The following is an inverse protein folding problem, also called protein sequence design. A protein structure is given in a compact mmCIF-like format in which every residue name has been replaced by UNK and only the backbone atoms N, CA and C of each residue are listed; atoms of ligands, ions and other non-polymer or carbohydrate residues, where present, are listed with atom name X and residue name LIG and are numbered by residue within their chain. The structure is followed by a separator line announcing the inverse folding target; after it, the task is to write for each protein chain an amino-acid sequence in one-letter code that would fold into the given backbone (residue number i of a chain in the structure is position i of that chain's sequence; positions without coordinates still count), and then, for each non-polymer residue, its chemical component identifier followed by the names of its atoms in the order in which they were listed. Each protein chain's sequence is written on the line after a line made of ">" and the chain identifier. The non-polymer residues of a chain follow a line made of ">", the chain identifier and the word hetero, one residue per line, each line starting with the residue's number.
data_IF_688954912179
#
_entry.id   IF_688954912179
#
_cell.length_a   1.000
_cell.length_b   1.000
_cell.length_c   1.000
_cell.angle_alpha   90.00
_cell.angle_beta   90.00
_cell.angle_gamma   90.00
#
_symmetry.space_group_name_H-M   'P 1'
#
loop_
_entity.id
_entity.type
_entity.pdbx_description
1 polymer ?
#
# COMPACT_ATOMS: atom_id res chain seq x y z
N UNK A 1 -15.99 12.77 14.66
CA UNK A 1 -15.73 11.33 14.48
C UNK A 1 -14.77 11.05 13.95
N UNK A 2 -13.77 9.76 13.79
CA UNK A 2 -12.95 9.25 13.35
C UNK A 2 -12.93 9.36 11.67
N UNK A 3 -12.56 9.49 10.79
CA UNK A 3 -12.31 8.77 9.46
C UNK A 3 -11.60 7.29 9.46
N UNK A 4 -11.65 6.94 10.49
CA UNK A 4 -10.75 5.67 10.56
C UNK A 4 -11.98 4.74 10.92
N UNK A 5 -12.17 3.39 10.07
CA UNK A 5 -13.09 2.73 10.29
C UNK A 5 -12.22 1.33 10.77
N UNK A 6 -13.17 0.62 11.93
CA UNK A 6 -12.55 -0.17 12.33
C UNK A 6 -13.19 -1.53 12.29
N UNK A 7 -12.27 -2.72 11.17
CA UNK A 7 -12.22 -3.88 10.51
C UNK A 7 -12.17 -5.30 11.28
N UNK A 8 -11.30 -5.11 12.79
CA UNK A 8 -11.28 -6.15 13.71
C UNK A 8 -10.65 -5.70 14.63
N UNK A 9 -10.46 -6.02 15.02
CA UNK A 9 -10.14 -6.02 17.44
C UNK A 9 -9.09 -5.03 17.13
N UNK A 10 -8.22 -5.39 15.96
CA UNK A 10 -6.42 -4.99 15.72
C UNK A 10 -6.03 -3.78 14.75
N UNK A 11 -7.32 -3.79 13.66
CA UNK A 11 -6.95 -2.79 12.23
C UNK A 11 -7.94 -2.13 11.86
N UNK A 12 -7.38 -1.28 11.89
CA UNK A 12 -8.17 0.66 11.37
C UNK A 12 -7.54 0.60 10.16
N UNK A 13 -8.90 1.02 9.30
CA UNK A 13 -8.95 1.10 8.06
C UNK A 13 -9.46 3.01 7.42
N UNK A 14 -8.64 3.12 6.69
CA UNK A 14 -9.20 4.54 5.96
C UNK A 14 -9.32 3.83 4.54
N UNK A 15 -10.53 4.16 3.73
CA UNK A 15 -10.63 3.72 2.64
C UNK A 15 -10.18 4.63 1.71
N UNK A 16 -9.97 4.19 0.90
CA UNK A 16 -9.34 5.24 -0.69
C UNK A 16 -10.73 6.54 -0.47
N UNK A 17 -9.58 7.56 -1.60
CA UNK A 17 -10.28 8.38 -2.09
C UNK A 17 -10.08 9.19 -3.24
N UNK A 18 -10.06 10.15 -3.79
CA UNK A 18 -9.47 11.44 -4.70
C UNK A 18 -8.33 12.10 -4.02
N UNK A 19 -7.56 12.00 -5.09
CA UNK A 19 -7.83 11.81 -6.65
C UNK A 19 -7.16 10.70 -6.89
N UNK A 20 -6.07 9.34 -6.11
CA UNK A 20 -5.39 8.66 -6.34
C UNK A 20 -5.16 8.09 -5.11
N UNK A 21 -5.94 8.38 -4.41
CA UNK A 21 -5.16 7.94 -2.32
C UNK A 21 -5.88 6.74 -2.73
N UNK A 22 -4.91 5.57 -2.29
CA UNK A 22 -4.94 4.20 -1.64
C UNK A 22 -5.89 3.72 -0.45
N UNK A 23 -6.29 3.13 0.14
CA UNK A 23 -6.39 2.77 1.33
C UNK A 23 -4.83 2.58 1.90
N UNK A 24 -5.21 3.08 3.33
CA UNK A 24 -4.15 2.92 4.65
C UNK A 24 -5.12 2.62 5.66
N UNK A 25 -4.09 1.00 6.13
CA UNK A 25 -4.32 0.32 7.38
C UNK A 25 -3.33 0.69 8.54
N UNK A 26 -3.98 0.79 9.99
CA UNK A 26 -3.46 0.45 10.69
C UNK A 26 -3.20 -0.65 11.73
N UNK A 27 -2.43 -1.43 12.11
CA UNK A 27 -2.55 -2.63 13.09
C UNK A 27 -1.90 -2.04 14.63
N UNK A 28 -2.49 -2.48 15.64
CA UNK A 28 -2.54 -2.00 16.82
C UNK A 28 -2.22 -3.58 17.51
N UNK A 29 -0.80 -3.21 17.84
CA UNK A 29 -0.57 -4.19 18.96
C UNK A 29 -0.28 -3.66 20.52
N UNK A 30 0.03 -4.61 21.45
CA UNK A 30 0.15 -4.16 22.74
C UNK A 30 1.68 -3.55 22.97
N UNK A 31 2.34 -3.79 22.34
CA UNK A 31 3.59 -2.89 22.13
C UNK A 31 4.00 -1.97 21.18
N UNK A 32 3.55 -2.16 19.44
CA UNK A 32 3.80 -1.45 18.71
C UNK A 32 2.61 -0.96 17.80
N UNK A 33 2.40 -0.13 17.05
CA UNK A 33 1.74 0.10 16.37
C UNK A 33 2.21 0.30 14.84
N UNK A 34 1.68 -0.28 14.02
CA UNK A 34 2.42 -0.38 12.57
C UNK A 34 1.52 0.17 11.59
N UNK A 35 1.90 0.99 10.91
CA UNK A 35 1.50 1.46 9.27
C UNK A 35 1.69 0.90 8.51
N UNK A 36 0.13 0.32 7.36
CA UNK A 36 0.64 -0.62 5.82
C UNK A 36 0.15 0.46 5.07
N UNK A 37 0.98 0.74 4.69
CA UNK A 37 0.91 1.74 3.18
C UNK A 37 1.41 2.96 4.08
N UNK A 38 2.48 4.07 3.02
CA UNK A 38 1.95 5.76 3.80
C UNK A 38 1.53 6.35 3.18
N UNK A 39 0.79 6.34 1.95
CA UNK A 39 -0.43 7.34 0.74
C UNK A 39 0.70 8.14 0.27
N UNK A 40 -0.18 8.71 -0.16
CA UNK A 40 0.07 9.57 -1.41
C UNK A 40 1.09 10.65 -1.28
N UNK A 41 1.20 11.35 -0.28
CA UNK A 41 1.11 12.08 0.52
C UNK A 41 1.31 12.76 1.95
N UNK A 42 2.36 13.82 2.41
CA UNK A 42 1.95 14.11 3.71
C UNK A 42 0.51 14.46 4.34
N UNK A 43 -0.75 14.55 3.58
CA UNK A 43 -1.91 15.68 3.84
C UNK A 43 -2.53 13.88 4.05
N UNK A 44 -2.76 13.08 2.71
CA UNK A 44 -3.08 11.87 2.90
C UNK A 44 -2.75 11.04 4.30
N UNK A 45 -1.22 10.97 4.60
CA UNK A 45 -1.12 10.32 5.79
C UNK A 45 -1.87 10.69 7.40
N UNK A 46 -1.83 12.36 7.09
CA UNK A 46 -2.19 13.03 8.48
C UNK A 46 -3.15 12.01 8.48
N UNK A 47 -4.63 12.47 8.02
CA UNK A 47 -5.98 12.01 8.17
C UNK A 47 -5.48 10.65 9.29
N UNK A 48 -4.69 9.83 8.85
CA UNK A 48 -4.88 8.25 9.67
C UNK A 48 -4.36 8.68 10.99
N UNK A 49 -3.10 9.70 11.24
CA UNK A 49 -1.99 9.64 12.43
C UNK A 49 -3.38 10.66 13.24
N UNK A 50 -4.05 11.45 12.85
CA UNK A 50 -5.02 12.48 13.37
C UNK A 50 -6.11 11.11 13.94
N UNK A 51 -7.10 10.72 13.08
CA UNK A 51 -7.74 9.30 13.56
C UNK A 51 -7.47 8.68 14.42
N UNK A 52 -6.18 8.18 14.57
CA UNK A 52 -5.57 7.31 15.46
C UNK A 52 -5.89 7.71 17.00
N UNK A 53 -5.15 9.51 17.21
CA UNK A 53 -5.51 10.34 17.87
C UNK A 53 -6.57 10.03 18.80
N UNK A 54 -7.53 10.91 17.78
CA UNK A 54 -8.83 11.06 18.11
C UNK A 54 -9.61 9.81 18.74
N UNK A 55 -9.06 8.74 18.53
CA UNK A 55 -9.53 7.73 19.15
C UNK A 55 -8.49 6.52 20.35
N UNK A 56 -7.33 7.82 20.61
CA UNK A 56 -6.48 7.73 21.81
C UNK A 56 -5.49 6.46 21.39
N UNK A 57 -5.14 5.93 20.18
CA UNK A 57 -4.03 5.06 19.91
C UNK A 57 -2.88 6.15 19.26
N UNK A 58 -1.88 5.35 19.94
CA UNK A 58 -0.25 6.03 19.93
C UNK A 58 -0.06 6.05 18.64
N UNK A 59 0.90 6.70 17.62
CA UNK A 59 1.74 7.10 16.27
C UNK A 59 1.82 5.26 15.99
N UNK A 60 2.13 5.31 14.80
CA UNK A 60 3.18 4.14 14.42
C UNK A 60 4.13 4.17 14.99
N UNK A 61 4.63 2.96 14.83
CA UNK A 61 6.27 2.71 15.38
C UNK A 61 7.20 2.04 14.38
N UNK A 62 6.51 1.86 13.36
CA UNK A 62 7.12 0.88 12.08
C UNK A 62 5.80 1.36 10.59
N UNK A 63 6.49 1.44 9.77
CA UNK A 63 5.83 1.78 8.46
C UNK A 63 6.11 0.26 7.52
N UNK A 64 5.45 -0.33 6.97
CA UNK A 64 5.70 -1.16 5.79
C UNK A 64 5.01 -0.93 4.24
N UNK A 65 5.74 -0.92 3.12
CA UNK A 65 5.60 -0.95 1.73
C UNK A 65 4.93 -1.70 1.39
N UNK A 66 3.87 -1.51 0.46
CA UNK A 66 3.53 -2.79 -0.08
C UNK A 66 4.17 -2.36 -1.59
N UNK A 67 4.68 -1.60 -1.97
CA UNK A 67 5.60 -1.59 -3.61
C UNK A 67 5.89 -0.09 -3.63
N UNK A 68 6.23 0.24 -4.60
CA UNK A 68 7.02 1.51 -4.76
C UNK A 68 6.40 2.57 -5.33
N UNK A 69 5.35 2.25 -5.75
CA UNK A 69 4.20 3.65 -6.24
C UNK A 69 4.15 4.60 -5.67
N UNK A 70 4.32 6.01 -6.03
CA UNK A 70 4.17 7.50 -5.78
C UNK A 70 3.09 7.65 -4.77
N UNK A 71 1.95 6.85 -4.59
CA UNK A 71 0.47 7.01 -4.27
C UNK A 71 0.46 6.29 -2.68
N UNK A 72 1.92 5.00 -3.10
CA UNK A 72 2.02 4.53 -1.46
C UNK A 72 2.92 4.71 -0.29
N UNK A 73 3.89 5.86 -0.91
CA UNK A 73 5.23 5.41 -0.20
C UNK A 73 5.25 7.40 0.27
N UNK A 74 4.72 8.26 -0.97
CA UNK A 74 5.13 9.42 -0.48
C UNK A 74 4.68 10.71 0.82
N UNK A 75 3.83 9.59 1.78
CA UNK A 75 3.38 10.26 2.88
C UNK A 75 4.29 9.63 4.43
N UNK A 76 5.58 8.79 3.72
CA UNK A 76 6.13 8.21 4.72
C UNK A 76 6.81 8.84 5.89
N UNK A 77 7.50 10.10 5.18
CA UNK A 77 7.97 11.56 5.90
C UNK A 77 7.19 12.08 6.80
N UNK A 78 5.75 11.56 6.68
CA UNK A 78 4.76 12.44 7.62
C UNK A 78 4.40 11.37 8.67
N UNK A 79 4.41 10.20 8.30
CA UNK A 79 4.56 9.03 9.44
C UNK A 79 5.62 9.23 10.38
N UNK A 80 6.66 9.72 9.70
CA UNK A 80 8.41 9.33 10.82
C UNK A 80 8.59 8.29 11.20
N UNK A 81 7.91 7.14 10.65
CA UNK A 81 8.60 5.88 11.73
C UNK A 81 9.48 4.85 10.85
N UNK A 82 10.35 4.43 10.85
CA UNK A 82 11.45 3.35 10.55
C UNK A 82 10.31 2.79 9.31
N UNK A 83 10.98 2.40 8.08
CA UNK A 83 10.24 2.27 6.96
C UNK A 83 10.85 0.79 6.52
N UNK A 84 10.27 -0.14 6.24
CA UNK A 84 10.55 -1.84 5.92
C UNK A 84 10.20 -2.09 4.61
N UNK A 85 10.73 -2.21 3.57
CA UNK A 85 10.07 -2.74 2.20
C UNK A 85 10.93 -3.59 1.63
N UNK A 86 10.43 -4.45 0.48
CA UNK A 86 11.26 -5.08 -0.11
C UNK A 86 12.29 -4.32 -1.24
N UNK A 87 13.40 -5.28 -1.18
CA UNK A 87 14.64 -4.88 -1.90
C UNK A 87 14.25 -4.16 -3.63
N UNK A 88 13.33 -4.34 -3.94
CA UNK A 88 12.98 -3.65 -5.08
C UNK A 88 12.23 -2.34 -5.14
N UNK A 89 11.53 -2.46 -3.97
CA UNK A 89 10.82 -1.23 -3.60
C UNK A 89 11.77 -0.52 -2.85
N UNK A 90 12.86 -0.36 -1.91
CA UNK A 90 14.21 -0.04 -1.61
C UNK A 90 14.79 0.67 -2.74
N UNK A 91 15.32 0.06 -3.67
CA UNK A 91 15.91 0.65 -5.16
C UNK A 91 15.21 1.63 -5.51
N UNK A 92 13.75 1.12 -5.83
CA UNK A 92 12.80 2.35 -6.64
C UNK A 92 12.29 3.77 -5.66
N UNK A 93 12.60 3.65 -4.53
CA UNK A 93 12.63 4.80 -3.40
C UNK A 93 13.89 5.27 -3.55
N UNK A 94 15.23 5.02 -3.76
CA UNK A 94 16.33 5.73 -3.75
C UNK A 94 16.14 6.43 -5.35
N UNK A 95 16.03 5.77 -6.53
CA UNK A 95 15.56 6.31 -7.71
C UNK A 95 14.88 7.77 -7.51
N UNK A 96 13.40 7.68 -6.45
CA UNK A 96 12.55 8.21 -6.67
C UNK A 96 12.91 9.88 -5.95
N UNK A 97 14.18 9.53 -5.17
CA UNK A 97 14.70 10.58 -4.29
C UNK A 97 14.94 11.87 -4.90
N UNK A 98 15.39 11.03 -6.06
CA UNK A 98 16.87 11.63 -7.15
C UNK A 98 15.93 12.23 -8.20
N UNK A 99 14.33 11.96 -8.24
CA UNK A 99 13.82 12.38 -9.83
C UNK A 99 12.94 13.95 -9.51
N UNK A 100 13.26 14.81 -10.62
CA UNK A 100 12.10 15.66 -10.31
C UNK A 100 10.95 15.62 -10.76
N UNK A 101 10.14 16.21 -9.68
CA UNK A 101 8.37 16.20 -9.65
C UNK A 101 7.81 17.52 -10.01
N UNK A 102 8.20 18.72 -10.72
CA UNK A 102 7.95 19.42 -11.52
C UNK A 102 6.90 19.25 -12.67
N UNK A 103 6.10 20.20 -12.42
CA UNK A 103 5.32 20.33 -13.60
C UNK A 103 5.67 19.76 -15.00
N UNK A 104 6.33 20.42 -15.21
CA UNK A 104 7.52 20.36 -16.67
C UNK A 104 8.31 19.24 -16.21
N UNK A 105 8.48 18.67 -15.73
CA UNK A 105 8.77 16.86 -15.94
C UNK A 105 8.00 16.20 -15.96
N UNK A 106 7.29 16.40 -14.89
CA UNK A 106 6.06 15.31 -15.18
C UNK A 106 5.63 15.19 -16.65
N UNK A 107 5.39 16.19 -17.33
CA UNK A 107 4.33 16.79 -18.77
C UNK A 107 5.18 16.06 -19.54
N UNK A 108 7.15 16.21 -19.68
CA UNK A 108 7.87 15.43 -20.14
C UNK A 108 7.92 14.30 -19.96
N UNK A 109 7.78 13.83 -18.96
CA UNK A 109 7.53 11.74 -19.24
C UNK A 109 5.92 11.68 -20.17
N UNK A 110 5.02 12.02 -19.79
CA UNK A 110 4.19 11.99 -20.69
C UNK A 110 4.43 11.98 -21.83
N UNK A 111 4.85 13.11 -22.54
CA UNK A 111 4.96 13.34 -23.90
C UNK A 111 5.92 12.29 -24.24
N UNK A 112 6.99 11.33 -23.53
CA UNK A 112 7.74 10.91 -23.78
C UNK A 112 7.36 9.05 -23.43
N UNK A 113 6.07 8.78 -23.53
CA UNK A 113 4.93 7.45 -23.23
C UNK A 113 5.72 7.23 -21.95
N UNK A 114 6.58 7.75 -21.04
CA UNK A 114 7.16 7.17 -19.68
C UNK A 114 6.17 6.99 -18.66
N UNK A 115 4.89 7.89 -18.79
CA UNK A 115 4.21 7.86 -17.71
C UNK A 115 2.76 8.46 -18.26
N UNK A 116 1.32 7.55 -17.87
CA UNK A 116 0.10 8.13 -18.58
C UNK A 116 -0.12 9.58 -18.30
N UNK A 117 -0.82 10.03 -18.80
CA UNK A 117 -1.10 11.66 -18.23
C UNK A 117 -2.30 11.30 -17.13
N UNK A 118 -2.91 10.56 -16.97
CA UNK A 118 -3.92 10.02 -15.65
C UNK A 118 -2.66 10.19 -14.23
N UNK A 119 -1.94 9.62 -14.18
CA UNK A 119 -1.04 9.70 -13.56
C UNK A 119 -0.27 10.98 -13.18
N UNK A 120 0.68 11.82 -14.14
CA UNK A 120 1.04 12.80 -14.33
C UNK A 120 -0.41 13.73 -13.75
N UNK A 121 -1.65 13.80 -13.65
CA UNK A 121 -2.94 14.37 -13.41
C UNK A 121 -2.82 14.48 -11.80
N UNK A 122 -2.98 12.89 -11.38
CA UNK A 122 -3.30 12.96 -9.63
C UNK A 122 -1.78 13.60 -9.24
N UNK A 123 -0.51 13.18 -10.02
CA UNK A 123 0.44 14.38 -8.64
C UNK A 123 0.02 15.19 -8.66
N UNK A 124 -0.54 15.83 -9.76
CA UNK A 124 -0.34 17.43 -9.70
C UNK A 124 -1.57 17.92 -8.78
N UNK A 125 -2.30 17.21 -8.92
CA UNK A 125 -3.83 17.70 -7.95
C UNK A 125 -3.42 16.95 -6.77
N UNK A 126 -2.36 15.74 -6.11
CA UNK A 126 -2.67 15.34 -4.78
C UNK A 126 -1.54 16.27 -4.16
N UNK A 127 -0.11 16.61 -5.26
CA UNK A 127 1.04 17.51 -4.91
C UNK A 127 0.57 18.63 -5.40
N UNK A 128 0.15 19.73 -5.12
CA UNK A 128 0.73 21.71 -5.92
C UNK A 128 1.37 22.11 -5.85
N UNK A 129 1.90 22.51 -7.32
CA UNK A 129 3.24 23.39 -7.47
C UNK A 129 3.23 24.50 -6.53
N UNK A 130 4.76 25.01 -5.81
CA UNK A 130 5.79 24.12 -5.83
C UNK A 130 5.64 23.13 -5.32
N UNK A 131 6.34 21.71 -5.85
CA UNK A 131 6.08 20.56 -5.16
C UNK A 131 7.73 20.36 -4.07
N UNK A 132 7.25 19.96 -3.23
CA UNK A 132 8.53 19.40 -2.07
C UNK A 132 8.30 18.04 -1.80
N UNK A 133 8.69 17.52 -2.60
CA UNK A 133 8.40 15.62 -2.59
C UNK A 133 9.77 15.14 -1.53
N UNK A 134 9.59 15.06 -0.52
CA UNK A 134 10.64 14.23 0.17
C UNK A 134 10.39 12.48 -0.21
N UNK A 135 11.15 11.51 -0.41
CA UNK A 135 11.15 10.50 -0.08
C UNK A 135 11.72 9.89 0.61
N UNK A 136 11.14 8.86 1.43
CA UNK A 136 11.49 8.39 2.52
C UNK A 136 12.64 6.90 2.12
N UNK A 137 13.69 7.10 2.75
CA UNK A 137 14.51 5.66 2.34
C UNK A 137 13.69 4.41 2.85
N UNK A 138 14.14 3.31 2.80
CA UNK A 138 14.28 1.94 3.53
C UNK A 138 14.83 2.00 4.83
N UNK A 139 13.99 1.84 6.06
CA UNK A 139 15.55 1.60 7.37
C UNK A 139 15.81 0.08 7.32
N UNK A 140 14.77 -0.90 6.58
CA UNK A 140 14.91 -2.12 6.75
C UNK A 140 14.61 -2.77 5.89
N UNK A 141 15.46 -3.33 4.99
CA UNK A 141 15.14 -4.11 3.62
C UNK A 141 14.90 -5.67 3.63
N UNK A 142 14.02 -6.30 3.28
CA UNK A 142 13.58 -7.77 3.24
C UNK A 142 13.81 -8.21 1.72
N UNK A 143 13.84 -10.10 1.56
CA UNK A 143 13.55 -10.42 0.06
C UNK A 143 12.80 -11.63 0.80
N UNK A 144 11.85 -11.78 -0.13
CA UNK A 144 10.47 -13.10 0.10
C UNK A 144 9.82 -12.21 1.57
N UNK A 145 9.98 -12.51 2.25
CA UNK A 145 9.64 -11.95 3.50
C UNK A 145 9.70 -11.92 4.95
N UNK A 146 9.14 -11.24 5.59
CA UNK A 146 9.49 -11.04 7.05
C UNK A 146 8.28 -11.33 8.10
N UNK A 147 8.06 -11.60 9.57
CA UNK A 147 7.17 -11.20 10.31
C UNK A 147 7.58 -10.50 11.51
N UNK A 148 6.38 -9.85 11.75
CA UNK A 148 6.72 -8.27 12.95
C UNK A 148 5.55 -8.61 13.91
N UNK A 149 5.88 -9.15 14.93
CA UNK A 149 5.12 -9.45 16.44
C UNK A 149 5.58 -7.95 16.78
N UNK A 150 3.63 -7.16 17.15
CA UNK A 150 3.46 -6.04 17.75
C UNK A 150 2.83 -6.35 19.26
N UNK A 151 3.07 -7.18 19.80
CA UNK A 151 2.92 -7.88 20.79
C UNK A 151 1.00 -8.38 20.89
N UNK A 152 0.89 -9.58 20.95
CA UNK A 152 -0.20 -10.32 20.12
C UNK A 152 -1.03 -10.42 19.09
N UNK A 153 0.15 -9.80 17.95
CA UNK A 153 -0.51 -9.62 17.16
C UNK A 153 0.50 -9.65 16.23
N UNK A 154 0.49 -10.96 14.92
CA UNK A 154 1.72 -11.04 13.73
C UNK A 154 1.14 -10.46 12.48
N UNK A 155 2.05 -9.29 12.22
CA UNK A 155 2.09 -9.43 10.60
C UNK A 155 3.08 -10.07 9.66
N UNK A 156 2.60 -10.70 8.83
CA UNK A 156 3.15 -11.84 7.70
C UNK A 156 3.48 -11.17 6.51
N UNK A 157 4.28 -9.95 6.34
CA UNK A 157 4.78 -9.59 4.81
C UNK A 157 4.99 -10.55 4.22
N UNK A 158 4.64 -10.94 3.09
CA UNK A 158 5.48 -11.71 1.60
C UNK A 158 5.68 -10.76 0.57
N UNK A 159 6.36 -11.29 -0.13
CA UNK A 159 6.55 -10.88 -1.44
C UNK A 159 5.70 -11.44 -2.14
N UNK A 160 4.89 -11.41 -2.93
CA UNK A 160 4.25 -12.47 -4.07
C UNK A 160 4.72 -11.82 -5.65
N UNK A 161 5.31 -10.59 -5.82
CA UNK A 161 4.58 -9.89 -7.35
C UNK A 161 3.49 -9.57 -7.59
N UNK A 162 3.49 -9.57 -9.17
CA UNK A 162 1.85 -9.47 -9.96
C UNK A 162 2.18 -8.75 -11.21
N UNK A 163 0.97 -8.73 -11.98
CA UNK A 163 1.02 -7.54 -13.36
C UNK A 163 1.67 -6.35 -12.94
N UNK A 164 0.69 -5.82 -11.53
CA UNK A 164 0.48 -4.03 -11.37
C UNK A 164 2.17 -3.82 -11.05
N UNK A 165 3.05 -4.22 -10.05
CA UNK A 165 4.08 -4.26 -9.80
C UNK A 165 5.07 -5.41 -9.24
N UNK A 166 6.12 -5.71 -9.73
CA UNK A 166 7.04 -6.82 -9.20
C UNK A 166 7.20 -6.48 -8.27
N UNK A 167 7.48 -5.47 -7.34
CA UNK A 167 7.64 -5.44 -6.39
C UNK A 167 6.52 -5.73 -4.84
N UNK A 168 5.44 -6.20 -5.43
CA UNK A 168 4.25 -6.53 -4.99
C UNK A 168 4.46 -6.99 -3.64
N UNK A 169 4.00 -7.04 -2.11
CA UNK A 169 4.02 -7.33 -1.09
C UNK A 169 2.12 -7.57 -0.62
N UNK A 170 2.11 -8.45 0.17
CA UNK A 170 0.81 -8.73 1.10
C UNK A 170 1.36 -8.68 2.42
N UNK A 171 0.20 -8.31 3.53
CA UNK A 171 0.44 -8.32 4.72
C UNK A 171 -0.36 -8.87 5.63
N UNK A 172 -0.59 -9.96 5.93
CA UNK A 172 -1.36 -10.55 7.14
C UNK A 172 -1.29 -10.62 8.10
N UNK A 173 -2.77 -10.13 8.54
CA UNK A 173 -2.81 -10.15 10.55
C UNK A 173 -3.31 -10.87 10.96
N UNK A 174 -2.13 -11.70 11.69
CA UNK A 174 -3.04 -12.96 12.88
C UNK A 174 -2.69 -12.29 14.35
N UNK A 175 -3.98 -12.58 14.78
CA UNK A 175 -5.37 -13.77 14.28
C UNK A 175 -6.09 -13.48 13.68
N UNK A 176 -6.62 -11.71 13.02
CA UNK A 176 -7.36 -10.98 13.12
C UNK A 176 -7.76 -11.51 11.43
N UNK A 177 -7.27 -12.25 11.02
CA UNK A 177 -7.96 -12.81 9.40
C UNK A 177 -7.77 -12.23 8.37
N UNK A 178 -7.14 -10.78 8.61
CA UNK A 178 -7.09 -9.46 7.78
C UNK A 178 -5.29 -9.78 6.86
N UNK A 179 -6.17 -9.57 5.30
CA UNK A 179 -5.12 -9.64 4.42
C UNK A 179 -4.94 -8.37 3.47
N UNK A 180 -3.65 -7.51 3.80
CA UNK A 180 -4.06 -6.29 2.95
C UNK A 180 -3.14 -6.72 1.89
N UNK A 181 -3.55 -6.28 0.47
CA UNK A 181 -3.64 -7.05 -0.85
C UNK A 181 -2.77 -5.57 -1.60
N UNK A 182 -2.54 -4.37 -1.23
CA UNK A 182 -1.58 -3.41 -1.80
C UNK A 182 -2.77 -3.71 -3.58
N UNK A 183 -2.15 -3.24 -4.13
CA UNK A 183 -2.26 -3.26 -5.55
C UNK A 183 -1.81 -4.78 -6.57
N UNK A 184 -1.73 -6.31 -5.58
CA UNK A 184 -1.27 -6.74 -6.24
C UNK A 184 -2.18 -7.50 -7.46
N UNK A 185 -3.19 -7.33 -6.84
CA UNK A 185 -4.69 -7.60 -7.77
C UNK A 185 -4.90 -6.93 -8.86
N UNK A 186 -4.11 -5.74 -9.39
CA UNK A 186 -5.15 -4.94 -10.33
C UNK A 186 -3.37 -5.16 -11.67
N UNK A 187 -4.44 -4.38 -12.83
CA UNK A 187 -3.96 -4.88 -13.97
C UNK A 187 -2.49 -4.09 -14.10
N UNK A 188 -1.91 -4.77 -14.91
CA UNK A 188 -0.65 -4.24 -15.41
C UNK A 188 -0.49 -2.80 -15.79
N UNK A 189 0.10 -1.34 -15.62
CA UNK A 189 -0.20 -0.24 -16.10
C UNK A 189 -0.13 -0.33 -17.32
N UNK A 190 0.12 -1.04 -18.30
CA UNK A 190 -0.04 -1.42 -19.90
C UNK A 190 -1.50 -1.87 -20.10
N UNK A 191 -2.25 -2.19 -19.00
CA UNK A 191 -3.15 -2.93 -19.46
C UNK A 191 -3.66 -4.18 -19.23
N UNK A 192 -4.61 -4.94 -18.52
CA UNK A 192 -4.60 -6.25 -18.85
C UNK A 192 -3.93 -7.29 -17.79
N UNK A 193 -4.61 -8.39 -17.53
CA UNK A 193 -3.60 -9.59 -16.83
C UNK A 193 -3.41 -10.33 -17.54
N UNK A 194 -2.04 -11.06 -16.80
CA UNK A 194 -1.68 -12.53 -17.77
C UNK A 194 -2.20 -13.68 -16.82
N UNK A 195 -3.02 -14.73 -17.38
CA UNK A 195 -3.45 -15.69 -16.51
C UNK A 195 -2.33 -16.52 -15.94
N UNK A 196 -1.32 -16.43 -16.59
CA UNK A 196 0.21 -17.46 -15.95
C UNK A 196 0.32 -16.80 -14.50
N UNK A 197 0.49 -15.68 -14.31
CA UNK A 197 0.59 -14.43 -13.47
C UNK A 197 -0.35 -14.56 -12.03
N UNK A 198 -1.88 -13.95 -12.58
CA UNK A 198 -3.04 -13.81 -11.65
C UNK A 198 -3.27 -15.32 -11.39
N UNK A 199 -3.35 -16.27 -12.09
CA UNK A 199 -3.89 -17.51 -10.79
C UNK A 199 -2.96 -17.96 -10.32
N UNK A 200 -1.77 -18.35 -10.14
CA UNK A 200 -0.83 -18.56 -8.92
C UNK A 200 -0.86 -17.78 -7.78
N UNK A 201 -0.83 -16.52 -7.84
CA UNK A 201 -1.06 -14.84 -7.19
C UNK A 201 -2.36 -15.17 -6.15
N UNK A 202 -3.78 -15.56 -7.27
CA UNK A 202 -4.91 -15.71 -6.45
C UNK A 202 -4.76 -17.16 -5.84
N UNK A 203 -4.03 -18.35 -6.18
CA UNK A 203 -3.86 -19.14 -5.15
C UNK A 203 -3.07 -19.13 -4.11
N UNK A 204 -1.98 -18.20 -4.05
CA UNK A 204 -0.93 -17.60 -2.79
C UNK A 204 -1.94 -17.25 -2.07
N UNK A 205 -2.43 -16.21 -2.38
CA UNK A 205 -3.76 -15.24 -1.47
C UNK A 205 -4.31 -15.82 -0.94
N UNK A 206 -5.22 -16.97 -1.40
CA UNK A 206 -5.88 -18.17 -0.68
C UNK A 206 -5.75 -18.83 0.41
N UNK A 207 -3.98 -19.05 0.05
CA UNK A 207 -3.44 -20.27 1.31
C UNK A 207 -2.73 -19.70 2.42
N UNK A 208 -3.12 -17.77 2.79
CA UNK A 208 -2.65 -17.00 3.88
C UNK A 208 -4.07 -17.44 4.80
N UNK A 209 -5.14 -18.15 4.03
CA UNK A 209 -6.36 -18.32 5.08
C UNK A 209 -6.92 -16.84 5.95
N UNK A 210 -6.94 -15.87 5.05
CA UNK A 210 -7.59 -14.90 5.55
C UNK A 210 -8.86 -15.08 5.50
N UNK A 211 -9.84 -14.32 5.76
CA UNK A 211 -11.37 -14.07 5.62
C UNK A 211 -11.80 -12.70 5.62
N UNK A 212 -10.63 -11.47 5.75
CA UNK A 212 -11.16 -10.41 5.16
C UNK A 212 -9.95 -10.02 4.40
N UNK A 213 -10.29 -9.13 3.25
CA UNK A 213 -9.36 -8.81 2.07
C UNK A 213 -9.67 -7.18 2.13
N UNK A 214 -8.17 -6.50 1.73
CA UNK A 214 -8.67 -5.12 1.31
C UNK A 214 -7.32 -4.43 0.52
N UNK A 215 -8.05 -4.07 -0.18
CA UNK A 215 -6.89 -3.77 -1.30
C UNK A 215 -6.39 -2.17 -1.67
N UNK A 216 -5.76 -1.75 -2.10
CA UNK A 216 -5.53 -0.20 -2.61
C UNK A 216 -6.45 0.61 -3.00
N UNK A 217 -6.87 0.24 -3.90
CA UNK A 217 -8.06 1.55 -3.92
C UNK A 217 -9.50 1.04 -4.48
N UNK A 218 -9.65 0.01 -3.82
CA UNK A 218 -11.15 -0.64 -3.47
C UNK A 218 -11.96 0.04 -2.63
N UNK A 219 -13.09 0.10 -2.48
CA UNK A 219 -13.94 1.44 -1.29
C UNK A 219 -14.51 0.26 -0.08
N UNK A 220 -14.47 -0.85 -0.80
CA UNK A 220 -14.84 -1.69 0.74
C UNK A 220 -13.51 -3.31 0.60
N UNK A 221 -13.61 -3.53 2.08
CA UNK A 221 -12.89 -4.51 2.11
C UNK A 221 -13.92 -5.75 2.35
N UNK A 222 -13.64 -6.89 1.89
CA UNK A 222 -14.30 -7.84 1.03
C UNK A 222 -14.02 -9.58 1.35
N UNK A 223 -15.07 -10.33 1.57
CA UNK A 223 -14.79 -12.01 1.71
C UNK A 223 -13.86 -12.61 1.20
N UNK A 224 -14.08 -13.94 1.56
CA UNK A 224 -12.99 -14.59 0.73
C UNK A 224 -13.82 -15.92 -0.30
N UNK A 225 -15.14 -15.57 -0.66
CA UNK A 225 -16.37 -16.32 -1.44
C UNK A 225 -15.78 -15.22 -2.69
N UNK A 226 -15.58 -14.02 -2.81
CA UNK A 226 -15.72 -13.01 -4.03
C UNK A 226 -14.03 -13.32 -4.52
N UNK A 227 -12.98 -13.26 -3.27
CA UNK A 227 -11.47 -13.62 -4.13
C UNK A 227 -11.88 -15.03 -4.86
N UNK A 228 -12.79 -16.13 -4.49
CA UNK A 228 -12.48 -17.83 -5.09
C UNK A 228 -13.31 -17.19 -6.29
N UNK A 229 -14.55 -16.22 -6.41
CA UNK A 229 -15.48 -15.99 -7.35
C UNK A 229 -14.62 -15.74 -8.91
N UNK A 230 -13.66 -14.78 -8.19
CA UNK A 230 -12.31 -13.93 -9.33
C UNK A 230 -11.35 -15.13 -9.69
N UNK A 231 -11.02 -15.99 -8.84
CA UNK A 231 -9.56 -16.95 -9.06
C UNK A 231 -10.50 -17.63 -10.35
N UNK A 232 -11.84 -17.93 -10.09
CA UNK A 232 -13.05 -19.05 -11.13
C UNK A 232 -13.08 -18.35 -12.23
N UNK A 233 -12.96 -17.12 -12.27
CA UNK A 233 -12.90 -16.03 -13.76
C UNK A 233 -11.92 -16.56 -14.67
N UNK A 234 -10.90 -16.54 -13.83
CA UNK A 234 -9.48 -16.30 -14.09
C UNK A 234 -9.27 -17.49 -15.14
N UNK A 235 -9.99 -18.77 -14.24
CA UNK A 235 -9.90 -19.98 -14.95
C UNK A 235 -10.17 -19.93 -15.78
N UNK A 236 -11.46 -19.24 -16.48
CA UNK A 236 -12.41 -19.81 -17.43
C UNK A 236 -12.25 -19.49 -19.07
#
# INVERSE_FOLDING_TARGET
>A
MSALTKISDRVYWLPPGPPDRPSLCTVVGTRRTLMLVAGSSAAHARIVLTGLSEIGIEPPSLTVLTHSHWDHVFGAVEIGAPVIAHLETAATLAEMAETDWSDEALDRRVAEGIASAQHAANVKEELPSPRDVQVAQADIVFEGGLDLELGGVTVRVRHVAGDHASDSCVLHVEPDRVLFLGDCLYEAPSGGYTAERAQPLLETILRFGAEIFIEGHRDDAYGRAELEQFLAQVRA
#
